data_IF_125249819002
#
_entry.id   IF_125249819002
#
_cell.length_a   1.000
_cell.length_b   1.000
_cell.length_c   1.000
_cell.angle_alpha   90.00
_cell.angle_beta   90.00
_cell.angle_gamma   90.00
#
_symmetry.space_group_name_H-M   'P 1'
#
loop_
_entity.id
_entity.type
_entity.pdbx_description
1 polymer ?
#
# COMPACT_ATOMS: atom_id res chain seq x y z
N UNK A 1 41.79 5.89 -18.90
CA UNK A 1 41.03 6.24 -17.97
C UNK A 1 39.56 6.59 -18.23
N UNK A 2 38.88 6.34 -17.61
CA UNK A 2 38.18 6.62 -17.78
C UNK A 2 37.38 7.40 -16.17
N UNK A 3 37.17 8.52 -16.83
CA UNK A 3 37.29 9.93 -15.83
C UNK A 3 35.75 9.35 -15.14
N UNK A 4 35.18 9.35 -14.36
CA UNK A 4 34.03 9.04 -13.60
C UNK A 4 33.03 10.30 -13.98
N UNK A 5 32.34 10.54 -14.73
CA UNK A 5 31.37 11.25 -14.76
C UNK A 5 30.68 11.66 -13.66
N UNK A 6 30.36 12.71 -13.31
CA UNK A 6 29.73 13.36 -11.85
C UNK A 6 28.55 12.93 -12.26
N UNK A 7 27.80 12.23 -11.72
CA UNK A 7 25.95 12.75 -11.57
C UNK A 7 25.19 13.97 -11.79
N UNK A 8 24.55 13.96 -12.80
CA UNK A 8 23.40 15.13 -13.10
C UNK A 8 22.52 15.28 -11.76
N UNK A 9 22.75 14.58 -11.00
CA UNK A 9 22.21 15.23 -9.44
C UNK A 9 22.78 15.26 -8.42
N UNK A 10 24.35 15.09 -8.64
CA UNK A 10 24.81 15.81 -7.60
C UNK A 10 24.87 16.61 -6.77
N UNK A 11 23.98 17.75 -7.12
CA UNK A 11 23.73 18.89 -6.41
C UNK A 11 22.16 18.96 -6.21
N UNK A 12 21.34 18.03 -5.98
CA UNK A 12 19.86 17.76 -6.11
C UNK A 12 19.71 18.36 -4.23
N UNK A 13 18.95 19.14 -3.87
CA UNK A 13 18.54 19.58 -2.43
C UNK A 13 17.12 19.45 -2.33
N UNK A 14 16.59 19.07 -1.11
CA UNK A 14 15.14 19.11 -0.59
C UNK A 14 14.96 20.44 -0.20
N UNK A 15 13.93 20.85 -1.12
CA UNK A 15 12.88 22.33 -0.83
C UNK A 15 11.94 21.43 0.44
N UNK A 16 11.94 22.16 1.15
CA UNK A 16 10.87 21.98 2.58
C UNK A 16 9.93 23.09 2.27
N UNK A 17 8.64 23.05 2.21
CA UNK A 17 7.53 23.40 1.98
C UNK A 17 7.54 24.69 3.06
N UNK A 18 7.60 25.58 3.01
CA UNK A 18 6.91 26.58 4.49
C UNK A 18 5.70 25.99 5.34
N UNK A 19 5.21 26.36 6.32
CA UNK A 19 4.03 26.13 7.31
C UNK A 19 2.83 26.01 6.47
N UNK A 20 2.90 26.97 5.98
CA UNK A 20 1.64 27.18 4.91
C UNK A 20 1.26 26.28 3.96
N UNK A 21 2.37 25.52 3.03
CA UNK A 21 2.11 24.51 2.67
C UNK A 21 2.20 23.03 3.39
N UNK A 22 1.78 22.97 4.65
CA UNK A 22 1.55 21.80 5.36
C UNK A 22 0.02 21.29 5.38
N UNK A 23 0.10 20.31 5.44
CA UNK A 23 -1.09 19.74 5.95
C UNK A 23 -1.09 19.03 7.63
N UNK A 24 -1.70 20.36 7.76
CA UNK A 24 -1.90 20.41 9.27
C UNK A 24 -3.43 20.06 9.84
N UNK A 25 -2.99 19.44 11.36
CA UNK A 25 -4.32 18.49 11.87
C UNK A 25 -4.70 17.44 11.44
N UNK A 26 -3.39 16.82 11.57
CA UNK A 26 -3.16 15.40 11.16
C UNK A 26 -2.91 14.64 12.60
N UNK A 27 -3.61 14.07 12.87
CA UNK A 27 -3.74 13.16 13.75
C UNK A 27 -2.77 11.48 13.61
N UNK A 28 -1.69 11.69 13.46
CA UNK A 28 -0.69 10.79 13.26
C UNK A 28 -0.75 9.56 14.49
N UNK A 29 -0.42 8.01 14.04
CA UNK A 29 -0.15 7.16 15.06
C UNK A 29 1.30 6.94 15.02
N UNK A 30 1.38 6.05 15.89
CA UNK A 30 2.43 5.09 15.74
C UNK A 30 1.91 3.48 16.00
N UNK A 31 2.47 3.40 14.83
CA UNK A 31 1.56 2.16 13.93
C UNK A 31 3.22 1.12 13.66
N UNK A 32 2.60 -0.20 14.27
CA UNK A 32 3.75 -1.22 14.26
C UNK A 32 2.99 -2.13 13.23
N UNK A 33 3.49 -1.98 11.80
CA UNK A 33 3.43 -2.35 10.94
C UNK A 33 4.58 -2.72 10.11
N UNK A 34 4.56 -3.34 9.02
CA UNK A 34 5.98 -3.41 7.78
C UNK A 34 5.38 -2.69 6.43
N UNK A 35 3.82 -2.08 6.23
CA UNK A 35 3.71 -1.35 5.00
C UNK A 35 3.81 0.27 5.26
N UNK A 36 3.42 0.96 4.38
CA UNK A 36 3.29 2.17 4.23
C UNK A 36 2.28 2.53 5.10
N UNK A 37 2.70 4.21 5.49
CA UNK A 37 1.44 4.24 6.37
C UNK A 37 0.50 5.43 6.19
N UNK A 38 1.56 5.91 4.96
CA UNK A 38 0.79 7.22 3.64
C UNK A 38 0.93 7.04 2.12
N UNK A 39 0.37 7.17 1.50
CA UNK A 39 0.32 7.03 -0.05
C UNK A 39 -0.52 8.66 -0.52
N UNK A 40 -0.51 8.55 -1.89
CA UNK A 40 -0.51 9.26 -2.63
C UNK A 40 -1.22 8.78 -3.94
N UNK A 41 -2.21 8.83 -4.33
CA UNK A 41 -2.63 9.46 -6.11
C UNK A 41 -2.01 10.96 -6.82
N UNK A 42 -2.95 10.66 -7.79
CA UNK A 42 -1.96 12.44 -8.12
C UNK A 42 -3.25 13.51 -7.89
N UNK A 43 -4.41 12.68 -7.17
CA UNK A 43 -5.13 13.88 -6.29
C UNK A 43 -5.52 13.59 -4.91
N UNK A 44 -4.97 12.59 -4.21
CA UNK A 44 -5.53 12.50 -2.98
C UNK A 44 -4.46 11.99 -2.17
N UNK A 45 -4.33 12.37 -0.63
CA UNK A 45 -3.26 11.47 0.26
C UNK A 45 -4.08 10.79 0.79
N UNK A 46 -3.70 9.66 1.09
CA UNK A 46 -4.58 8.59 2.60
C UNK A 46 -3.33 8.62 3.48
N UNK A 47 -3.49 8.38 4.69
CA UNK A 47 -2.56 7.92 5.62
C UNK A 47 -3.55 7.34 7.08
N UNK A 48 -2.50 6.85 7.87
CA UNK A 48 -3.04 5.83 8.80
C UNK A 48 -3.31 7.42 9.79
N UNK A 49 -4.83 7.28 10.52
CA UNK A 49 -5.27 8.21 12.12
C UNK A 49 -5.35 7.19 13.30
N UNK A 50 -4.92 7.67 14.42
CA UNK A 50 -5.40 7.22 15.50
C UNK A 50 -6.73 7.69 16.14
N UNK A 51 -7.38 8.59 15.41
CA UNK A 51 -8.89 8.80 15.65
C UNK A 51 -9.26 7.70 16.04
N UNK A 52 -10.00 7.76 17.50
CA UNK A 52 -11.24 6.88 17.90
C UNK A 52 -11.33 5.10 18.13
N UNK A 53 -9.60 4.40 17.93
CA UNK A 53 -9.48 2.93 17.89
C UNK A 53 -9.52 2.20 16.81
N UNK A 54 -9.17 1.10 16.35
CA UNK A 54 -9.34 0.40 15.36
C UNK A 54 -8.73 1.06 13.91
N UNK A 55 -9.18 0.33 12.87
CA UNK A 55 -8.63 0.63 11.46
C UNK A 55 -9.36 1.82 11.08
N UNK A 56 -8.95 3.16 11.43
CA UNK A 56 -9.13 4.47 10.70
C UNK A 56 -8.32 5.32 9.50
N UNK A 57 -8.67 5.72 8.91
CA UNK A 57 -8.44 6.73 7.52
C UNK A 57 -8.27 8.02 7.23
N UNK A 58 -7.34 8.28 7.24
CA UNK A 58 -7.40 9.64 7.36
C UNK A 58 -7.23 10.25 5.09
N UNK A 59 -8.24 11.07 4.98
CA UNK A 59 -7.73 11.30 3.59
C UNK A 59 -7.78 12.85 3.15
N UNK A 60 -6.83 12.93 2.55
CA UNK A 60 -7.13 14.51 2.38
C UNK A 60 -6.18 14.83 0.34
N UNK A 61 -6.94 15.96 0.22
CA UNK A 61 -6.28 16.67 -1.31
C UNK A 61 -4.64 16.78 -1.69
N UNK A 62 -3.87 16.79 -2.42
CA UNK A 62 -2.94 16.57 -2.79
C UNK A 62 -2.21 17.66 -2.68
N UNK A 63 -3.48 19.02 -2.85
CA UNK A 63 -3.31 20.17 -3.55
C UNK A 63 -3.92 20.84 -2.08
N UNK A 64 -4.16 22.53 -1.56
CA UNK A 64 -4.98 22.85 -0.52
C UNK A 64 -6.38 23.09 -1.51
N UNK A 65 -7.29 23.21 -0.76
CA UNK A 65 -8.32 24.01 -1.10
C UNK A 65 -8.43 25.69 -1.58
N UNK A 66 -9.64 25.89 -2.50
CA UNK A 66 -9.61 27.47 -2.72
C UNK A 66 -9.38 28.52 -2.02
N UNK A 67 -9.42 28.14 -0.98
CA UNK A 67 -8.41 28.99 0.54
C UNK A 67 -7.47 29.06 0.98
N UNK A 68 -6.76 28.14 0.69
CA UNK A 68 -5.71 27.79 0.59
C UNK A 68 -5.12 26.83 1.45
N UNK A 69 -6.50 26.14 2.27
CA UNK A 69 -6.33 25.10 3.70
C UNK A 69 -6.46 23.81 3.33
N UNK A 70 -5.68 22.74 3.30
CA UNK A 70 -5.97 21.55 3.35
C UNK A 70 -7.36 20.75 4.25
N UNK A 71 -8.69 20.66 3.75
CA UNK A 71 -9.56 19.44 4.44
C UNK A 71 -8.91 17.59 4.66
N UNK A 72 -9.39 17.76 5.95
CA UNK A 72 -9.22 15.99 6.31
C UNK A 72 -10.15 15.69 5.97
N UNK A 73 -10.64 14.16 5.75
CA UNK A 73 -11.74 13.41 6.04
C UNK A 73 -11.35 12.10 6.93
N UNK A 74 -11.70 11.86 7.66
CA UNK A 74 -11.29 10.64 8.52
C UNK A 74 -12.68 9.69 8.38
N UNK A 75 -12.33 8.09 8.01
CA UNK A 75 -13.48 6.71 7.42
C UNK A 75 -12.94 5.97 8.53
N UNK A 76 -14.13 5.18 8.58
CA UNK A 76 -13.60 3.74 9.46
C UNK A 76 -13.41 2.81 8.38
N UNK A 77 -12.41 1.88 7.89
CA UNK A 77 -11.99 1.77 7.29
C UNK A 77 -11.98 -0.55 7.74
N UNK A 78 -11.77 -0.56 8.66
CA UNK A 78 -11.39 -2.07 9.27
C UNK A 78 -11.42 -1.74 10.75
N UNK A 79 -12.04 -3.59 11.30
CA UNK A 79 -12.36 -3.54 12.58
C UNK A 79 -10.69 -3.64 13.87
N UNK A 80 -10.10 -3.46 12.75
CA UNK A 80 -8.46 -3.67 13.22
C UNK A 80 -7.46 -2.49 12.33
N UNK A 81 -6.39 -2.20 13.48
CA UNK A 81 -5.18 -1.74 12.65
C UNK A 81 -5.10 -1.94 11.27
N UNK A 82 -4.94 -0.78 10.20
CA UNK A 82 -4.56 -0.63 8.86
C UNK A 82 -2.87 -0.88 8.87
N UNK A 83 -2.65 -2.10 8.29
CA UNK A 83 -0.87 -2.53 8.13
C UNK A 83 -0.84 -1.93 6.84
N UNK A 84 -1.02 -1.82 5.65
CA UNK A 84 -0.55 -1.19 4.89
C UNK A 84 -1.65 -0.51 3.88
N UNK A 85 -1.32 0.18 2.84
CA UNK A 85 -2.34 0.80 1.76
C UNK A 85 -1.53 1.45 0.86
N UNK A 86 -2.24 1.20 -0.68
CA UNK A 86 -1.79 1.38 -2.23
C UNK A 86 -2.92 1.59 -2.90
N UNK A 87 -2.50 2.81 -3.38
CA UNK A 87 -3.68 3.39 -4.83
C UNK A 87 -3.11 2.74 -5.84
N UNK A 88 -4.49 2.08 -6.68
CA UNK A 88 -4.45 2.05 -8.28
C UNK A 88 -3.62 2.73 -8.58
N UNK A 89 -2.81 1.76 -9.90
CA UNK A 89 -2.03 2.97 -10.80
C UNK A 89 -2.74 3.36 -12.03
N UNK A 90 -3.94 2.78 -12.06
CA UNK A 90 -5.04 2.84 -12.91
C UNK A 90 -6.09 3.64 -13.03
N UNK A 91 -6.28 4.41 -11.49
CA UNK A 91 -7.60 4.86 -11.01
C UNK A 91 -7.05 5.53 -9.61
N UNK A 92 -7.12 6.82 -9.63
CA UNK A 92 -6.61 8.02 -8.61
C UNK A 92 -8.03 7.98 -7.43
N UNK A 93 -8.95 7.63 -7.58
CA UNK A 93 -9.88 6.91 -6.10
C UNK A 93 -9.92 6.09 -6.00
N UNK A 94 -9.18 5.05 -6.57
CA UNK A 94 -9.32 3.46 -6.21
C UNK A 94 -7.98 3.39 -5.16
N UNK A 95 -8.25 3.10 -3.84
CA UNK A 95 -7.60 2.85 -2.65
C UNK A 95 -7.72 1.14 -2.37
N UNK A 96 -6.75 0.86 -2.56
CA UNK A 96 -6.53 -0.76 -1.24
C UNK A 96 -6.07 -0.36 -0.31
N UNK A 97 -6.49 -1.24 0.90
CA UNK A 97 -6.13 -0.98 2.27
C UNK A 97 -6.17 -2.44 2.93
N UNK A 98 -5.58 -3.32 3.71
CA UNK A 98 -5.16 -4.28 4.38
C UNK A 98 -4.89 -4.09 6.00
N UNK A 99 -5.62 -5.13 7.11
CA UNK A 99 -5.34 -4.72 8.00
C UNK A 99 -5.18 -6.19 9.00
N UNK A 100 -4.74 -5.88 9.99
CA UNK A 100 -5.07 -6.84 11.45
C UNK A 100 -6.54 -7.31 11.52
N UNK A 101 -7.82 -7.01 11.39
CA UNK A 101 -8.68 -8.07 11.14
C UNK A 101 -8.74 -8.61 9.84
N UNK A 102 -7.71 -9.36 9.29
CA UNK A 102 -7.56 -10.34 8.28
C UNK A 102 -8.21 -9.88 6.92
N UNK A 103 -8.66 -8.74 6.80
CA UNK A 103 -9.07 -8.23 5.13
C UNK A 103 -8.42 -7.21 4.86
N UNK A 104 -8.34 -7.24 3.08
CA UNK A 104 -8.19 -6.09 2.20
C UNK A 104 -9.40 -5.97 1.72
N UNK A 105 -9.55 -4.50 1.97
CA UNK A 105 -10.66 -3.63 1.28
C UNK A 105 -10.36 -2.88 0.51
N UNK A 106 -11.20 -2.60 -0.41
CA UNK A 106 -11.12 -1.43 -1.74
C UNK A 106 -11.79 -0.80 -1.96
N UNK A 107 -11.54 0.64 -1.77
CA UNK A 107 -12.59 1.97 -1.51
C UNK A 107 -12.39 2.63 -2.59
N UNK A 108 -13.17 3.35 -3.82
CA UNK A 108 -13.47 4.45 -4.19
C UNK A 108 -13.52 5.82 -3.24
N UNK A 109 -12.57 6.47 -3.11
CA UNK A 109 -12.52 7.21 -2.17
C UNK A 109 -12.51 8.46 -3.29
N UNK A 110 -13.25 9.41 -2.61
CA UNK A 110 -13.56 10.97 -3.07
C UNK A 110 -13.06 12.30 -2.75
N UNK A 111 -12.76 13.33 -2.79
CA UNK A 111 -12.02 14.60 -2.47
C UNK A 111 -12.70 14.87 -1.00
N UNK A 112 -11.85 15.54 0.03
CA UNK A 112 -12.47 15.70 1.24
C UNK A 112 -13.77 16.60 1.04
N UNK A 113 -14.06 17.53 0.18
CA UNK A 113 -15.52 18.24 0.26
C UNK A 113 -16.45 16.88 -0.16
N UNK A 114 -15.99 16.02 -0.68
CA UNK A 114 -17.13 15.36 -0.96
C UNK A 114 -17.58 13.97 0.00
N UNK A 115 -18.96 13.66 -0.09
CA UNK A 115 -19.45 12.51 0.62
C UNK A 115 -18.95 11.45 0.59
N UNK A 116 -17.91 10.64 2.14
CA UNK A 116 -17.19 9.61 1.20
C UNK A 116 -17.90 8.48 1.21
N UNK A 117 -17.59 7.41 0.27
CA UNK A 117 -18.67 5.97 0.41
C UNK A 117 -18.84 5.31 1.77
N UNK A 118 -19.93 5.14 2.02
CA UNK A 118 -20.33 4.46 3.20
C UNK A 118 -19.54 2.64 3.41
N UNK A 119 -19.11 2.42 2.56
CA UNK A 119 -17.98 1.02 2.68
C UNK A 119 -17.45 0.80 1.49
N UNK A 120 -16.62 -0.41 1.99
CA UNK A 120 -15.83 -1.23 0.67
C UNK A 120 -16.37 -1.04 -0.79
N UNK A 121 -15.98 -1.01 -1.87
CA UNK A 121 -16.66 -1.54 -2.87
C UNK A 121 -16.28 -2.94 -3.19
N UNK A 122 -14.96 -3.49 -2.28
CA UNK A 122 -14.96 -5.23 -2.81
C UNK A 122 -13.94 -5.44 -1.27
N UNK A 123 -14.09 -6.45 -0.85
CA UNK A 123 -13.27 -6.73 0.51
C UNK A 123 -13.33 -8.15 0.49
N UNK A 124 -12.22 -8.63 0.26
CA UNK A 124 -10.94 -10.00 0.15
C UNK A 124 -10.82 -10.31 1.85
N UNK A 125 -10.74 -11.64 1.66
CA UNK A 125 -10.88 -12.52 3.15
C UNK A 125 -9.30 -13.62 2.77
N UNK A 126 -8.42 -13.30 2.82
CA UNK A 126 -6.62 -14.33 2.38
C UNK A 126 -7.22 -15.04 3.36
N UNK A 127 -7.61 -15.11 4.49
CA UNK A 127 -7.83 -16.43 5.52
C UNK A 127 -6.46 -17.08 5.90
N UNK A 128 -5.06 -16.28 5.82
CA UNK A 128 -4.02 -16.25 6.02
C UNK A 128 -3.74 -15.58 7.71
N UNK A 129 -4.59 -15.19 8.56
CA UNK A 129 -4.42 -14.00 9.29
C UNK A 129 -4.22 -12.76 9.43
N UNK A 130 -3.23 -11.99 10.31
CA UNK A 130 -3.18 -10.45 10.50
C UNK A 130 -1.87 -10.59 8.71
N UNK A 131 -2.89 -9.61 8.09
CA UNK A 131 -2.30 -9.10 6.75
C UNK A 131 -1.26 -8.08 7.41
N UNK A 132 -0.32 -7.91 6.32
CA UNK A 132 1.00 -6.87 6.24
C UNK A 132 1.33 -6.18 5.62
N UNK A 133 1.14 -6.36 4.54
CA UNK A 133 0.93 -5.83 3.02
C UNK A 133 0.17 -6.02 2.09
N UNK A 134 0.28 -5.04 1.13
CA UNK A 134 -0.84 -4.80 0.17
C UNK A 134 -0.33 -4.18 -0.94
N UNK A 135 -0.01 -4.40 -2.39
CA UNK A 135 0.13 -3.82 -3.61
C UNK A 135 -0.55 -3.95 -4.59
N UNK A 136 -0.76 -3.21 -5.54
CA UNK A 136 -1.16 -3.15 -6.56
C UNK A 136 -0.37 -3.32 -7.58
N UNK A 137 -0.41 -4.42 -8.75
CA UNK A 137 0.50 -4.97 -10.05
C UNK A 137 0.21 -3.46 -10.80
N UNK A 138 1.38 -3.40 -11.24
CA UNK A 138 1.70 -1.77 -12.33
C UNK A 138 1.32 -2.18 -13.22
N UNK A 139 0.99 -3.03 -14.01
CA UNK A 139 0.67 -3.46 -15.03
C UNK A 139 -0.84 -4.03 -15.69
N UNK A 140 -1.40 -4.57 -14.48
CA UNK A 140 -2.48 -5.20 -14.34
C UNK A 140 -3.75 -4.68 -13.75
N UNK A 141 -4.40 -4.23 -14.05
CA UNK A 141 -5.96 -3.41 -13.39
C UNK A 141 -6.38 -4.51 -12.43
N UNK A 142 -6.66 -4.20 -10.78
CA UNK A 142 -7.04 -5.11 -10.30
C UNK A 142 -6.64 -6.16 -9.57
N UNK A 143 -5.36 -6.37 -10.09
CA UNK A 143 -4.55 -7.26 -9.68
C UNK A 143 -3.69 -7.11 -8.25
N UNK A 144 -3.59 -7.93 -7.16
CA UNK A 144 -3.11 -7.47 -5.79
C UNK A 144 -2.37 -8.54 -5.62
N UNK A 145 -0.98 -7.80 -4.67
CA UNK A 145 -0.28 -8.94 -4.10
C UNK A 145 -0.63 -8.35 -2.18
N UNK A 146 -0.92 -9.34 -1.94
CA UNK A 146 -1.38 -9.87 -0.49
C UNK A 146 -0.76 -10.29 0.89
N UNK A 147 0.10 -9.36 1.14
CA UNK A 147 1.31 -10.28 2.47
C UNK A 147 0.21 -10.65 3.56
N UNK A 148 0.52 -11.69 4.20
CA UNK A 148 0.16 -12.08 5.47
C UNK A 148 1.55 -12.17 6.23
N UNK A 149 1.67 -12.64 8.03
CA UNK A 149 3.00 -13.24 8.04
C UNK A 149 3.69 -14.21 7.51
N UNK A 150 3.42 -15.00 6.73
CA UNK A 150 4.52 -16.05 6.49
C UNK A 150 4.29 -16.42 4.72
N UNK A 151 2.76 -15.70 4.11
CA UNK A 151 2.38 -16.26 2.83
C UNK A 151 2.38 -15.01 2.05
N UNK A 152 2.53 -15.52 0.43
CA UNK A 152 2.19 -14.04 0.02
C UNK A 152 1.21 -14.31 -1.19
N UNK A 153 -0.11 -13.98 -1.59
CA UNK A 153 -1.43 -14.46 -2.36
C UNK A 153 -0.48 -13.40 -3.56
N UNK A 154 -1.81 -13.77 -4.62
CA UNK A 154 -2.04 -13.08 -5.49
C UNK A 154 -3.51 -13.11 -5.59
N UNK A 155 -4.31 -12.09 -5.91
CA UNK A 155 -5.91 -12.17 -5.72
C UNK A 155 -6.29 -11.05 -7.25
N UNK A 156 -7.17 -11.37 -7.40
CA UNK A 156 -8.12 -10.47 -8.35
C UNK A 156 -9.37 -9.65 -7.65
N UNK A 157 -9.73 -8.42 -7.94
CA UNK A 157 -10.20 -8.06 -7.10
C UNK A 157 -11.84 -8.53 -7.74
N UNK A 158 -11.92 -8.92 -8.90
CA UNK A 158 -12.89 -9.37 -9.34
C UNK A 158 -13.44 -10.96 -9.12
N UNK A 159 -12.49 -11.68 -8.87
CA UNK A 159 -12.76 -12.98 -7.75
C UNK A 159 -12.35 -12.52 -5.94
N UNK A 160 -13.37 -12.50 -5.51
CA UNK A 160 -13.41 -12.62 -4.16
C UNK A 160 -13.35 -13.88 -3.02
N UNK A 161 -13.67 -15.05 -3.85
CA UNK A 161 -13.63 -15.90 -3.30
C UNK A 161 -12.67 -17.28 -2.80
N UNK A 162 -11.08 -17.04 -3.64
CA UNK A 162 -9.92 -17.59 -3.00
C UNK A 162 -9.07 -16.54 -4.25
N UNK A 163 -7.78 -16.82 -3.35
CA UNK A 163 -6.65 -16.00 -5.00
C UNK A 163 -6.41 -16.86 -5.39
N UNK A 164 -5.60 -16.36 -6.76
CA UNK A 164 -5.29 -16.68 -8.09
C UNK A 164 -4.16 -17.24 -7.82
N UNK A 165 -3.42 -17.63 -6.78
CA UNK A 165 -2.09 -18.06 -6.37
C UNK A 165 -1.72 -18.00 -5.20
N UNK A 166 -1.23 -18.79 -4.42
CA UNK A 166 -0.34 -18.41 -2.92
C UNK A 166 1.41 -18.90 -3.33
N UNK A 167 2.13 -17.82 -3.34
CA UNK A 167 3.76 -18.38 -3.52
C UNK A 167 4.20 -18.96 -2.05
N UNK A 168 5.23 -20.34 -2.72
CA UNK A 168 5.96 -20.73 -1.81
C UNK A 168 6.32 -20.46 -0.33
N UNK A 169 5.56 -20.83 1.11
CA UNK A 169 5.84 -19.89 1.96
C UNK A 169 7.34 -19.19 2.98
N UNK A 170 7.12 -18.32 3.61
CA UNK A 170 8.13 -17.83 4.13
C UNK A 170 8.60 -18.82 5.34
N UNK A 171 9.98 -18.46 6.09
CA UNK A 171 10.63 -19.25 7.13
C UNK A 171 9.77 -18.32 8.53
N UNK A 172 9.53 -17.03 7.98
CA UNK A 172 9.46 -15.91 9.12
C UNK A 172 8.26 -14.65 8.50
N UNK A 173 8.62 -13.40 9.43
CA UNK A 173 7.63 -12.53 9.26
C UNK A 173 8.16 -11.75 7.89
N UNK A 174 7.24 -12.04 6.68
CA UNK A 174 7.14 -11.31 5.73
C UNK A 174 7.09 -9.26 5.94
N UNK A 175 8.37 -8.80 5.08
CA UNK A 175 9.01 -7.76 5.80
C UNK A 175 8.26 -6.24 4.56
N UNK A 176 8.52 -6.97 3.01
CA UNK A 176 8.42 -6.21 2.28
C UNK A 176 8.33 -6.92 0.73
N UNK A 177 6.90 -6.35 -0.08
CA UNK A 177 6.64 -7.04 -1.25
C UNK A 177 6.70 -6.32 -2.34
N UNK A 178 7.61 -6.34 -3.18
CA UNK A 178 7.87 -5.64 -4.53
C UNK A 178 7.54 -6.04 -6.19
N UNK A 179 6.32 -5.43 -6.47
CA UNK A 179 6.35 -5.52 -8.22
C UNK A 179 7.78 -4.72 -8.87
N UNK A 180 8.24 -5.38 -9.86
CA UNK A 180 8.93 -4.90 -10.90
C UNK A 180 8.23 -4.16 -12.00
N UNK A 181 8.51 -3.47 -11.93
CA UNK A 181 8.20 -2.15 -13.16
C UNK A 181 7.18 -2.77 -13.99
N UNK A 182 7.21 -3.89 -14.83
CA UNK A 182 6.52 -4.67 -15.74
C UNK A 182 6.11 -5.23 -15.52
N UNK A 183 5.77 -5.59 -14.09
CA UNK A 183 4.62 -6.48 -13.37
C UNK A 183 5.13 -8.02 -13.84
N UNK A 184 6.65 -8.24 -14.35
CA UNK A 184 6.64 -10.08 -14.68
C UNK A 184 7.11 -10.72 -13.37
N UNK A 185 7.72 -9.78 -12.33
CA UNK A 185 8.36 -10.80 -11.24
C UNK A 185 8.24 -9.75 -10.05
N UNK A 186 8.12 -10.49 -8.44
CA UNK A 186 7.44 -9.98 -7.44
C UNK A 186 8.66 -10.73 -6.46
N UNK A 187 9.36 -9.59 -5.95
CA UNK A 187 10.39 -9.85 -5.03
C UNK A 187 9.98 -9.52 -3.65
N UNK A 188 10.18 -10.28 -2.70
CA UNK A 188 9.80 -10.63 -1.49
C UNK A 188 10.89 -10.61 -0.35
N UNK A 189 10.90 -9.57 0.76
CA UNK A 189 12.09 -9.51 1.85
C UNK A 189 11.34 -10.73 3.03
N UNK A 190 11.88 -10.88 3.64
CA UNK A 190 11.76 -11.74 5.10
C UNK A 190 12.15 -11.42 6.36
N UNK A 191 12.09 -11.48 7.65
CA UNK A 191 13.00 -11.82 8.65
C UNK A 191 13.87 -12.95 8.73
N UNK A 192 13.46 -14.39 8.21
CA UNK A 192 14.09 -15.55 7.74
C UNK A 192 15.56 -15.02 7.27
N UNK A 193 15.48 -13.72 6.68
CA UNK A 193 17.46 -13.05 6.36
C UNK A 193 16.91 -13.74 4.60
N UNK A 194 16.20 -13.82 4.09
CA UNK A 194 16.33 -14.43 2.39
C UNK A 194 15.21 -13.03 1.78
N UNK A 195 16.11 -12.89 0.33
CA UNK A 195 14.98 -12.40 -0.54
C UNK A 195 14.79 -13.16 -1.68
N UNK A 196 13.72 -13.03 -2.15
CA UNK A 196 12.90 -14.08 -2.68
C UNK A 196 12.48 -13.48 -4.24
N UNK A 197 12.70 -14.01 -4.99
CA UNK A 197 12.08 -13.17 -6.61
C UNK A 197 11.12 -14.46 -7.05
N UNK A 198 9.90 -14.13 -7.23
CA UNK A 198 9.38 -14.67 -8.10
C UNK A 198 8.65 -14.87 -9.46
N UNK A 199 8.69 -15.35 -10.83
CA UNK A 199 7.65 -15.38 -11.42
C UNK A 199 6.28 -15.88 -11.36
N UNK A 200 5.27 -15.37 -11.00
CA UNK A 200 4.06 -15.98 -10.63
C UNK A 200 3.40 -17.21 -11.68
N UNK A 201 3.58 -16.40 -12.48
CA UNK A 201 2.94 -16.67 -14.17
C UNK A 201 3.50 -17.98 -14.22
N UNK A 202 4.90 -18.70 -14.25
CA UNK A 202 5.54 -19.47 -14.45
C UNK A 202 6.00 -20.72 -13.31
N UNK A 203 5.95 -20.27 -11.70
CA UNK A 203 5.85 -21.53 -10.44
C UNK A 203 6.28 -20.04 -9.26
N UNK A 204 5.15 -21.19 -8.35
CA UNK A 204 4.87 -20.40 -7.41
C UNK A 204 6.06 -20.92 -6.30
N UNK A 205 7.36 -21.12 -6.75
CA UNK A 205 8.33 -21.11 -6.22
C UNK A 205 9.35 -20.22 -6.43
N UNK A 206 10.66 -19.55 -5.68
CA UNK A 206 11.27 -18.67 -6.05
C UNK A 206 11.97 -19.09 -7.09
N UNK A 207 12.25 -18.17 -8.15
CA UNK A 207 13.09 -18.05 -9.36
C UNK A 207 14.31 -17.73 -8.99
N UNK A 208 14.59 -16.84 -8.00
CA UNK A 208 16.13 -16.89 -7.24
C UNK A 208 15.62 -16.33 -6.01
N UNK A 209 17.14 -16.59 -5.28
CA UNK A 209 16.71 -16.39 -3.72
C UNK A 209 18.24 -16.00 -3.09
N UNK A 210 18.52 -14.66 -2.61
CA UNK A 210 19.57 -14.67 -1.33
C UNK A 210 19.75 -14.61 -0.05
N UNK A 211 20.97 -15.05 0.47
CA UNK A 211 21.29 -14.90 1.64
C UNK A 211 21.25 -13.88 2.54
#
# INVERSE_FOLDING_TARGET
MNRFKTSKFKNTTPKIAKKDGWISNVRAGSFTSQGNHIKSSTRLVAFNTDQAGGGMLGLTSVEPGSDGRWTVTVIPCHADLITDLDFSPFDDNLLATCSADETVKLWRVCEPEQEQPGGAEVTLCPGEGRLELVAFHPTSSGLLAVGSTKTAQLWDTSRQQSPLAALEPHGDQLQSLSWKQDGSLLASSCKDKKLRVFDPRAQLTPVQMSL
#
